data_IF_917087661516
#
_entry.id   IF_917087661516
#
_cell.length_a   1.000
_cell.length_b   1.000
_cell.length_c   1.000
_cell.angle_alpha   90.00
_cell.angle_beta   90.00
_cell.angle_gamma   90.00
#
_symmetry.space_group_name_H-M   'P 1'
#
loop_
_entity.id
_entity.type
_entity.pdbx_description
1 polymer ?
#
# COMPACT_ATOMS: atom_id res chain seq x y z
N UNK A 1 7.16 3.12 2.19
CA UNK A 1 6.38 1.92 2.04
C UNK A 1 4.99 2.66 2.33
N UNK A 2 3.97 1.50 2.09
CA UNK A 2 2.82 1.63 1.72
C UNK A 2 1.82 0.50 2.74
N UNK A 3 0.45 0.98 2.39
CA UNK A 3 -0.60 0.02 2.92
C UNK A 3 -1.41 -0.72 2.24
N UNK A 4 -1.82 -1.72 2.76
CA UNK A 4 -2.52 -2.99 1.54
C UNK A 4 -3.36 -2.07 0.79
N UNK A 5 -3.74 -1.34 1.26
CA UNK A 5 -5.36 -0.56 0.27
C UNK A 5 -4.95 0.71 0.27
N UNK A 6 -4.07 1.55 -0.22
CA UNK A 6 -3.99 2.74 -0.30
C UNK A 6 -5.12 3.39 -1.07
N UNK A 7 -5.70 3.19 -2.22
CA UNK A 7 -6.42 3.67 -2.95
C UNK A 7 -8.26 3.45 -2.04
N UNK A 8 -8.57 2.87 -0.90
CA UNK A 8 -9.88 2.91 -0.47
C UNK A 8 -10.51 4.06 -0.03
N UNK A 9 -9.30 4.63 0.83
CA UNK A 9 -9.71 5.93 1.40
C UNK A 9 -9.48 7.04 0.77
N UNK A 10 -8.48 7.32 -0.16
CA UNK A 10 -8.18 8.10 -0.92
C UNK A 10 -9.48 8.50 -1.97
N UNK A 11 -9.60 7.35 -3.19
CA UNK A 11 -10.31 7.45 -3.89
C UNK A 11 -11.87 8.18 -3.52
N UNK A 12 -12.39 9.18 -5.20
CA UNK A 12 -13.37 9.63 -4.92
C UNK A 12 -14.65 8.38 -4.43
N UNK A 13 -15.42 9.02 -3.86
CA UNK A 13 -16.67 7.97 -3.16
C UNK A 13 -17.92 8.85 -3.84
N UNK A 14 -18.40 7.97 -5.21
CA UNK A 14 -19.44 8.70 -6.05
C UNK A 14 -20.88 8.01 -5.41
N UNK A 15 -21.69 8.91 -5.39
CA UNK A 15 -22.81 9.30 -4.63
C UNK A 15 -24.10 8.15 -5.66
N UNK A 16 -23.56 7.45 -6.61
CA UNK A 16 -23.88 6.45 -7.27
C UNK A 16 -23.64 4.82 -6.95
N UNK A 17 -24.24 4.11 -7.25
CA UNK A 17 -24.06 2.43 -6.82
C UNK A 17 -22.68 2.07 -8.04
N UNK A 18 -21.91 1.36 -7.35
CA UNK A 18 -20.95 0.67 -7.70
C UNK A 18 -21.15 0.03 -9.28
N UNK A 19 -20.47 0.62 -10.22
CA UNK A 19 -21.22 -0.12 -11.82
C UNK A 19 -19.43 -0.03 -12.80
N UNK A 20 -19.60 -1.02 -13.64
CA UNK A 20 -18.73 -0.80 -14.79
C UNK A 20 -18.49 0.62 -15.32
N UNK A 21 -19.92 1.40 -15.52
CA UNK A 21 -20.08 2.61 -15.95
C UNK A 21 -19.61 3.47 -14.75
N UNK A 22 -19.56 3.56 -14.11
CA UNK A 22 -19.19 4.66 -12.29
C UNK A 22 -17.56 4.28 -12.79
N UNK A 23 -17.32 3.37 -13.01
CA UNK A 23 -15.54 2.74 -12.83
C UNK A 23 -14.93 3.78 -14.05
N UNK A 24 -15.70 3.85 -14.96
CA UNK A 24 -15.37 4.46 -16.49
C UNK A 24 -15.25 5.94 -16.35
N UNK A 25 -16.45 6.68 -15.62
CA UNK A 25 -16.51 7.66 -15.57
C UNK A 25 -15.71 8.15 -14.65
N UNK A 26 -15.02 7.73 -13.61
CA UNK A 26 -14.12 8.32 -12.41
C UNK A 26 -12.60 7.73 -13.12
N UNK A 27 -12.49 6.64 -13.87
CA UNK A 27 -11.05 6.62 -14.51
C UNK A 27 -11.07 7.11 -15.21
N UNK A 28 -12.19 7.96 -16.44
CA UNK A 28 -11.90 9.11 -17.01
C UNK A 28 -11.45 10.45 -16.80
N UNK A 29 -11.85 10.85 -15.62
CA UNK A 29 -11.34 12.05 -14.80
C UNK A 29 -10.18 11.88 -14.46
N UNK A 30 -9.41 10.97 -14.01
CA UNK A 30 -7.90 10.69 -13.75
C UNK A 30 -7.33 10.87 -15.07
N UNK A 31 -7.71 11.31 -16.25
CA UNK A 31 -6.95 11.54 -17.06
C UNK A 31 -6.19 13.22 -17.43
N UNK A 32 -7.34 13.85 -16.28
CA UNK A 32 -6.84 15.67 -15.87
C UNK A 32 -5.22 15.22 -15.03
N UNK A 33 -5.17 14.48 -14.47
CA UNK A 33 -3.92 14.37 -13.64
C UNK A 33 -2.85 13.52 -14.06
N UNK A 34 -3.09 12.41 -15.02
CA UNK A 34 -2.24 11.69 -15.17
C UNK A 34 -2.56 11.78 -16.93
N UNK A 35 -1.75 12.28 -18.12
CA UNK A 35 -1.78 12.55 -19.65
C UNK A 35 -1.51 10.92 -20.00
N UNK A 36 -1.98 11.06 -21.14
CA UNK A 36 -1.26 9.42 -21.83
C UNK A 36 -1.91 7.93 -21.07
N UNK A 37 -2.70 7.92 -20.44
CA UNK A 37 -3.30 6.79 -19.58
C UNK A 37 -4.20 6.43 -20.53
N UNK A 38 -4.02 4.91 -21.23
CA UNK A 38 -4.67 4.40 -21.71
C UNK A 38 -5.33 3.77 -21.00
N UNK A 39 -7.14 4.20 -20.97
CA UNK A 39 -7.98 3.92 -20.08
C UNK A 39 -8.46 2.67 -20.34
N UNK A 40 -8.48 2.08 -21.61
CA UNK A 40 -9.27 0.95 -22.08
C UNK A 40 -7.83 -0.77 -21.33
N UNK A 41 -7.03 -0.21 -21.47
CA UNK A 41 -5.76 -1.15 -20.59
C UNK A 41 -6.31 -1.08 -19.39
N UNK A 42 -6.18 0.45 -18.85
CA UNK A 42 -6.33 0.22 -17.08
C UNK A 42 -8.00 -0.48 -16.65
N UNK A 43 -8.55 -0.26 -17.50
CA UNK A 43 -10.08 -1.31 -17.60
C UNK A 43 -10.06 -2.24 -17.58
N UNK A 44 -9.23 -2.76 -18.39
CA UNK A 44 -8.96 -4.33 -18.67
C UNK A 44 -8.08 -4.85 -17.62
N UNK A 45 -7.06 -4.63 -17.39
CA UNK A 45 -6.16 -4.95 -16.15
C UNK A 45 -7.07 -5.38 -14.75
N UNK A 46 -8.07 -4.05 -14.33
CA UNK A 46 -8.82 -3.86 -12.89
C UNK A 46 -9.76 -5.22 -12.77
N UNK A 47 -10.71 -4.88 -13.67
CA UNK A 47 -11.66 -5.32 -13.79
C UNK A 47 -11.85 -6.41 -14.85
N UNK A 48 -10.39 -7.03 -15.16
CA UNK A 48 -10.53 -8.62 -15.79
C UNK A 48 -10.02 -9.49 -14.64
N UNK A 49 -10.04 -8.86 -13.37
CA UNK A 49 -9.21 -9.48 -12.13
C UNK A 49 -10.82 -9.76 -11.27
N UNK A 50 -11.88 -9.62 -11.87
CA UNK A 50 -12.87 -9.40 -10.69
C UNK A 50 -14.02 -10.34 -11.41
N UNK A 51 -14.18 -11.52 -10.99
CA UNK A 51 -14.50 -12.71 -11.04
C UNK A 51 -16.37 -12.36 -11.28
N UNK A 52 -16.97 -11.73 -10.70
CA UNK A 52 -18.45 -10.71 -10.52
C UNK A 52 -18.30 -9.68 -11.11
N UNK A 53 -18.66 -9.46 -12.15
CA UNK A 53 -18.68 -7.65 -12.77
C UNK A 53 -19.81 -7.22 -12.11
N UNK A 54 -21.21 -7.51 -11.51
CA UNK A 54 -22.07 -7.17 -11.75
C UNK A 54 -22.40 -7.22 -9.70
N UNK A 55 -21.45 -7.68 -9.05
CA UNK A 55 -21.34 -7.11 -7.97
C UNK A 55 -20.47 -5.84 -7.40
N UNK A 56 -21.13 -4.79 -6.84
CA UNK A 56 -20.92 -3.63 -6.39
C UNK A 56 -19.76 -3.54 -5.59
N UNK A 57 -19.70 -4.52 -4.92
CA UNK A 57 -18.11 -4.09 -3.89
C UNK A 57 -16.73 -4.93 -4.63
N UNK A 58 -16.93 -5.61 -5.46
CA UNK A 58 -15.67 -5.84 -6.16
C UNK A 58 -15.51 -5.11 -7.14
N UNK A 59 -16.42 -4.58 -7.86
CA UNK A 59 -16.32 -3.37 -8.32
C UNK A 59 -15.62 -2.12 -8.24
N UNK A 60 -16.28 -1.69 -6.56
CA UNK A 60 -15.51 -0.78 -5.88
C UNK A 60 -13.85 -0.93 -5.76
N UNK A 61 -14.00 -2.23 -5.01
CA UNK A 61 -12.54 -2.79 -4.20
C UNK A 61 -11.24 -2.88 -6.19
N UNK A 62 -11.97 -3.16 -6.99
CA UNK A 62 -10.50 -2.99 -7.99
C UNK A 62 -10.34 -1.22 -8.36
N UNK A 63 -11.53 -0.43 -8.23
CA UNK A 63 -11.33 0.96 -8.58
C UNK A 63 -10.38 1.46 -7.62
N UNK A 64 -10.72 1.08 -5.69
CA UNK A 64 -9.50 1.44 -5.02
C UNK A 64 -7.85 1.00 -5.45
N UNK A 65 -7.90 -0.13 -5.86
CA UNK A 65 -6.40 -0.84 -6.35
C UNK A 65 -6.69 -0.16 -7.36
N UNK A 66 -7.10 0.13 -8.23
CA UNK A 66 -6.59 1.55 -9.28
C UNK A 66 -5.99 2.35 -8.42
N UNK A 67 -6.68 3.06 -8.08
CA UNK A 67 -6.74 4.44 -7.66
C UNK A 67 -5.39 4.51 -6.40
N UNK A 68 -5.09 3.61 -5.93
CA UNK A 68 -4.44 3.12 -4.85
C UNK A 68 -2.77 3.34 -5.55
N UNK A 69 -2.63 2.25 -6.58
CA UNK A 69 -1.49 2.04 -7.70
C UNK A 69 -1.16 3.09 -8.30
N UNK A 70 -1.62 3.76 -8.80
CA UNK A 70 -1.65 4.96 -9.43
C UNK A 70 -0.77 6.18 -8.84
N UNK A 71 -1.88 6.66 -7.96
CA UNK A 71 -1.74 7.66 -6.69
C UNK A 71 -0.76 7.49 -5.60
N UNK A 72 -0.70 6.48 -5.28
CA UNK A 72 0.59 5.82 -3.98
C UNK A 72 1.16 4.94 -4.28
N UNK A 73 0.75 3.51 -4.93
CA UNK A 73 1.71 2.11 -4.45
C UNK A 73 2.88 2.50 -5.35
N UNK A 74 2.72 2.58 -6.43
CA UNK A 74 3.65 2.50 -7.76
C UNK A 74 4.53 3.56 -7.57
N UNK A 75 4.34 5.06 -8.05
CA UNK A 75 5.20 5.45 -7.37
C UNK A 75 6.07 5.51 -6.78
N UNK A 76 5.49 5.54 -5.25
CA UNK A 76 6.32 4.84 -3.91
C UNK A 76 7.37 4.34 -4.16
N UNK A 77 6.95 2.84 -4.96
CA UNK A 77 7.91 1.51 -4.86
C UNK A 77 8.73 2.11 -5.99
N UNK A 78 8.35 2.60 -7.24
CA UNK A 78 9.31 2.72 -8.59
C UNK A 78 10.60 3.90 -7.66
N UNK A 79 10.00 4.89 -7.21
CA UNK A 79 11.38 5.86 -6.58
C UNK A 79 11.61 4.93 -5.50
N UNK A 80 11.37 4.44 -4.69
CA UNK A 80 12.40 3.11 -3.70
C UNK A 80 13.30 2.76 -4.24
N UNK A 81 13.24 2.02 -5.24
CA UNK A 81 13.96 0.95 -6.08
C UNK A 81 14.99 2.24 -7.10
N UNK A 82 14.45 3.23 -7.48
CA UNK A 82 15.73 3.96 -8.85
C UNK A 82 16.32 4.50 -7.39
N UNK A 83 15.85 4.89 -6.22
CA UNK A 83 16.84 5.20 -5.01
C UNK A 83 17.73 4.77 -4.66
N UNK A 84 17.66 3.10 -4.23
CA UNK A 84 18.66 2.24 -4.02
C UNK A 84 19.17 2.17 -4.91
N UNK A 85 19.04 1.78 -6.44
CA UNK A 85 20.26 1.60 -7.16
C UNK A 85 21.02 2.66 -7.34
N UNK A 86 20.53 3.71 -7.11
CA UNK A 86 21.50 4.95 -7.04
C UNK A 86 22.15 5.05 -5.68
N UNK A 87 22.07 4.90 -4.90
CA UNK A 87 22.76 5.28 -3.23
C UNK A 87 23.87 4.17 -3.26
N UNK A 88 24.60 5.07 -2.76
CA UNK A 88 25.88 4.51 -1.89
C UNK A 88 25.62 3.46 -1.04
N UNK A 89 26.59 2.31 -0.74
CA UNK A 89 26.48 1.28 0.21
C UNK A 89 26.20 1.57 1.62
N UNK A 90 26.42 3.05 1.69
CA UNK A 90 26.19 4.10 3.05
C UNK A 90 24.80 4.40 2.96
N UNK A 91 23.90 4.19 2.09
CA UNK A 91 22.59 4.82 2.04
C UNK A 91 21.88 3.64 1.89
N UNK A 92 21.41 2.96 2.87
CA UNK A 92 20.49 1.37 2.44
C UNK A 92 18.76 2.29 2.02
N UNK A 93 18.44 1.83 1.28
CA UNK A 93 16.89 1.87 1.33
C UNK A 93 16.14 0.45 1.83
N UNK A 94 14.89 0.57 2.45
CA UNK A 94 13.97 -0.18 3.38
C UNK A 94 12.84 0.02 2.69
N UNK A 95 11.91 -0.76 2.53
CA UNK A 95 10.32 -0.91 2.01
C UNK A 95 9.85 -1.59 2.83
N UNK A 96 8.81 -1.42 2.89
CA UNK A 96 7.54 -2.18 3.78
C UNK A 96 5.86 -1.92 2.72
N UNK A 97 5.29 -2.85 3.15
CA UNK A 97 4.01 -3.11 3.16
C UNK A 97 3.09 -3.83 4.45
N UNK A 98 2.12 -2.81 4.57
CA UNK A 98 1.27 -2.86 5.69
C UNK A 98 0.31 -3.88 5.41
N UNK A 99 0.69 -4.96 5.83
CA UNK A 99 -0.71 -6.17 5.80
C UNK A 99 -1.20 -6.11 7.11
N UNK A 100 -0.92 -6.00 8.21
CA UNK A 100 -1.89 -6.46 8.94
C UNK A 100 -3.33 -4.63 9.54
N UNK A 101 -4.26 -5.50 9.61
CA UNK A 101 -5.64 -4.56 10.25
C UNK A 101 -5.47 -4.66 11.62
N UNK A 102 -5.10 -3.62 12.27
CA UNK A 102 -5.37 -3.30 13.49
C UNK A 102 -7.05 -3.25 13.75
N UNK A 103 -7.09 -2.99 15.58
CA UNK A 103 -8.43 -2.42 15.75
C UNK A 103 -8.97 -1.36 15.71
N UNK A 104 -7.84 -0.22 15.62
CA UNK A 104 -7.67 0.90 15.88
C UNK A 104 -7.58 1.32 14.37
N UNK A 105 -8.59 2.25 13.47
CA UNK A 105 -8.63 2.65 12.69
C UNK A 105 -8.56 4.11 12.26
N UNK A 106 -8.32 5.04 11.40
CA UNK A 106 -8.40 6.32 11.38
C UNK A 106 -9.90 6.78 10.29
N UNK A 107 -9.93 8.20 11.69
CA UNK A 107 -11.33 8.29 10.89
C UNK A 107 -11.99 8.50 9.72
N UNK A 108 -13.03 7.72 9.27
CA UNK A 108 -13.51 7.89 7.78
C UNK A 108 -13.08 6.38 7.50
N UNK A 109 -11.96 5.87 7.52
CA UNK A 109 -11.57 4.03 6.92
C UNK A 109 -12.53 3.43 7.76
N UNK A 110 -13.18 3.18 6.94
CA UNK A 110 -14.47 1.24 7.42
C UNK A 110 -13.46 0.20 7.00
N UNK A 111 -12.87 -0.64 8.35
CA UNK A 111 -12.12 -1.54 7.80
C UNK A 111 -13.26 -2.75 7.48
N UNK A 112 -14.37 -2.70 7.05
CA UNK A 112 -15.09 -3.99 6.30
C UNK A 112 -14.93 -3.39 5.09
N UNK A 113 -15.04 -2.53 4.35
CA UNK A 113 -15.56 -2.16 3.10
C UNK A 113 -14.21 -1.56 2.43
N UNK A 114 -12.85 -0.69 3.04
CA UNK A 114 -12.05 -0.35 2.96
C UNK A 114 -10.91 -1.20 3.12
N UNK A 115 -10.68 -2.26 3.90
CA UNK A 115 -9.34 -2.69 4.66
C UNK A 115 -8.54 -2.09 5.28
N UNK A 116 -7.34 -2.72 4.57
CA UNK A 116 -5.76 -1.51 5.39
C UNK A 116 -6.02 -0.28 4.68
N UNK A 117 -6.22 0.80 5.02
CA UNK A 117 -6.68 1.84 4.13
C UNK A 117 -5.01 2.47 4.32
N UNK A 118 -5.43 3.64 3.38
CA UNK A 118 -4.17 4.70 3.84
C UNK A 118 -4.56 5.25 5.43
N UNK A 119 -3.06 5.59 5.46
CA UNK A 119 -2.41 6.05 6.46
C UNK A 119 -3.33 4.76 8.05
N UNK A 120 -3.02 3.65 7.61
CA UNK A 120 -3.73 3.18 9.28
C UNK A 120 -2.33 2.34 9.87
N UNK A 121 -1.20 2.96 9.39
CA UNK A 121 0.05 2.15 9.68
C UNK A 121 0.30 3.44 10.97
N UNK A 122 -0.25 4.77 10.69
CA UNK A 122 0.30 5.93 12.06
C UNK A 122 -0.33 5.45 13.12
N UNK A 123 -1.62 4.95 13.46
CA UNK A 123 -1.91 4.75 14.68
C UNK A 123 -0.64 3.56 15.10
N UNK A 124 0.08 2.47 14.42
CA UNK A 124 1.17 1.92 14.93
C UNK A 124 2.34 2.45 15.39
N UNK A 125 2.67 3.57 14.60
CA UNK A 125 3.68 4.36 14.41
C UNK A 125 4.16 5.58 15.48
N UNK A 126 2.84 5.73 15.83
CA UNK A 126 3.02 7.18 16.91
C UNK A 126 2.55 6.54 18.16
N UNK A 127 2.09 5.29 18.25
CA UNK A 127 2.02 4.01 19.47
C UNK A 127 0.52 4.74 20.38
N UNK A 128 -0.37 4.98 19.34
CA UNK A 128 -1.92 4.92 19.79
C UNK A 128 -2.16 3.51 20.10
N UNK A 129 -2.08 2.63 19.49
CA UNK A 129 -2.38 1.14 19.59
C UNK A 129 -1.53 0.43 21.12
N UNK A 130 -0.30 0.93 20.80
CA UNK A 130 0.51 0.39 22.35
C UNK A 130 0.11 1.46 23.39
N UNK A 131 -0.40 2.20 23.51
CA UNK A 131 -1.53 3.19 24.83
C UNK A 131 -2.90 2.51 24.94
N UNK A 132 -3.43 2.28 23.85
CA UNK A 132 -4.76 2.40 23.81
C UNK A 132 -5.46 1.30 23.23
N UNK A 133 -4.75 0.35 22.41
CA UNK A 133 -5.60 -0.94 22.43
C UNK A 133 -5.96 -1.69 23.27
N UNK A 134 -6.97 -2.44 23.62
CA UNK A 134 -7.29 -4.19 24.43
C UNK A 134 -6.55 -5.25 23.72
N UNK A 135 -6.22 -4.95 23.01
CA UNK A 135 -5.43 -6.01 22.06
C UNK A 135 -4.34 -6.46 21.95
N UNK A 136 -3.31 -7.21 23.25
CA UNK A 136 -2.42 -7.39 23.15
C UNK A 136 -1.65 -7.85 21.88
N UNK A 137 -2.10 -7.81 21.12
CA UNK A 137 -1.31 -8.44 19.09
C UNK A 137 -0.96 -6.67 18.89
N UNK A 138 -1.93 -6.60 19.11
CA UNK A 138 -1.98 -4.58 18.32
C UNK A 138 -0.94 -3.51 19.82
N UNK A 139 -0.73 -4.00 20.78
CA UNK A 139 0.45 -3.42 21.25
C UNK A 139 1.71 -3.81 21.09
N UNK A 140 1.76 -4.86 21.06
CA UNK A 140 2.79 -5.86 20.63
C UNK A 140 3.34 -5.30 19.08
N UNK A 141 2.52 -5.02 18.47
CA UNK A 141 2.90 -4.80 16.61
C UNK A 141 3.10 -3.14 17.06
N UNK A 142 2.60 -2.38 17.79
CA UNK A 142 2.89 -0.97 17.46
C UNK A 142 4.00 -0.83 18.48
N UNK A 143 4.51 -1.71 19.56
CA UNK A 143 5.71 -1.46 19.94
C UNK A 143 6.71 -1.71 19.21
N UNK A 144 6.70 -3.03 18.17
CA UNK A 144 7.83 -3.96 17.41
C UNK A 144 7.66 -2.63 16.34
N UNK A 145 6.82 -1.72 15.97
CA UNK A 145 6.86 -1.19 14.51
C UNK A 145 7.51 0.66 15.06
N UNK A 146 7.14 0.80 16.41
CA UNK A 146 7.90 2.30 16.85
C UNK A 146 9.57 1.67 17.34
N UNK A 147 9.81 0.30 17.23
CA UNK A 147 11.30 -0.07 17.80
C UNK A 147 11.77 -0.01 16.07
N UNK A 148 11.21 -0.31 15.24
CA UNK A 148 11.74 0.00 14.14
C UNK A 148 12.24 1.48 13.33
N UNK A 149 10.87 2.38 13.85
CA UNK A 149 10.94 3.57 13.34
C UNK A 149 12.43 4.66 13.95
N UNK A 150 12.22 4.06 15.24
CA UNK A 150 12.93 4.62 16.03
C UNK A 150 14.87 4.31 15.89
N UNK A 151 14.87 3.11 15.32
CA UNK A 151 16.24 2.43 15.08
C UNK A 151 16.77 3.03 13.88
N UNK A 152 15.94 3.51 13.15
CA UNK A 152 16.37 3.56 11.74
C UNK A 152 16.48 5.15 11.79
N UNK A 153 16.06 6.24 12.54
CA UNK A 153 16.04 7.26 13.29
C UNK A 153 17.73 7.14 13.78
N UNK A 154 17.72 6.81 14.44
CA UNK A 154 19.24 6.63 15.38
C UNK A 154 20.41 6.00 14.28
N UNK A 155 20.16 5.29 13.41
CA UNK A 155 21.35 4.27 13.15
C UNK A 155 21.24 4.27 11.45
N UNK A 156 20.22 4.48 10.54
CA UNK A 156 19.74 4.31 9.42
C UNK A 156 19.36 2.86 9.23
N UNK A 157 19.38 1.70 10.17
CA UNK A 157 19.09 0.63 9.95
C UNK A 157 17.66 0.50 10.59
N UNK A 158 16.63 -0.22 9.96
CA UNK A 158 15.86 -0.20 10.73
C UNK A 158 15.46 -1.49 11.42
N UNK A 159 16.45 -2.44 12.47
CA UNK A 159 16.71 -3.26 13.14
C UNK A 159 15.91 -3.81 14.70
N UNK A 160 15.12 -4.38 14.73
CA UNK A 160 14.75 -5.25 16.24
C UNK A 160 15.42 -6.55 16.11
N UNK A 161 15.08 -7.53 16.87
CA UNK A 161 15.23 -8.97 16.64
C UNK A 161 15.06 -9.25 15.30
N UNK A 162 14.03 -8.96 14.36
CA UNK A 162 13.51 -9.42 13.02
C UNK A 162 14.14 -8.72 12.01
N UNK A 163 15.03 -9.07 11.06
CA UNK A 163 15.43 -8.51 9.86
C UNK A 163 14.31 -7.66 8.87
N UNK A 164 15.17 -6.54 8.89
CA UNK A 164 14.13 -5.63 7.88
C UNK A 164 15.18 -5.96 6.56
N UNK A 165 15.11 -6.34 5.68
CA UNK A 165 16.01 -6.30 4.78
C UNK A 165 16.07 -5.30 3.96
N UNK A 166 17.16 -4.84 3.57
CA UNK A 166 17.57 -3.54 2.10
C UNK A 166 17.25 -3.68 1.12
N UNK A 167 16.44 -3.09 0.53
CA UNK A 167 15.72 -3.23 -0.80
C UNK A 167 16.72 -3.19 -2.19
N UNK A 168 16.83 -4.15 -2.67
CA UNK A 168 17.61 -4.27 -3.96
C UNK A 168 17.14 -5.10 -4.71
N UNK A 169 17.23 -5.10 -6.23
CA UNK A 169 16.82 -5.94 -7.25
C UNK A 169 15.75 -6.92 -7.23
N UNK A 170 15.82 -7.64 -5.91
CA UNK A 170 15.08 -9.07 -5.92
C UNK A 170 13.88 -8.37 -5.42
N UNK A 171 13.79 -7.04 -5.00
CA UNK A 171 12.68 -6.63 -4.45
C UNK A 171 11.82 -7.32 -3.05
N UNK A 172 12.94 -7.93 -2.52
CA UNK A 172 12.36 -8.13 -0.74
C UNK A 172 12.09 -6.92 -0.07
N UNK A 173 10.90 -6.97 0.57
CA UNK A 173 10.07 -5.85 1.34
C UNK A 173 9.90 -6.80 2.73
N UNK A 174 9.76 -5.58 3.55
CA UNK A 174 9.13 -6.49 4.55
C UNK A 174 7.29 -6.12 5.57
N UNK A 175 7.46 -7.51 4.93
CA UNK A 175 6.27 -7.53 5.59
C UNK A 175 5.50 -6.88 6.75
N UNK A 176 4.63 -5.91 7.13
CA UNK A 176 4.78 -5.06 8.37
C UNK A 176 3.16 -5.81 9.19
N UNK A 177 3.46 -7.07 9.23
CA UNK A 177 2.69 -8.52 9.72
C UNK A 177 2.89 -8.95 11.36
N UNK A 178 1.83 -8.61 12.72
CA UNK A 178 2.55 -9.42 13.66
C UNK A 178 2.56 -10.69 13.83
N UNK A 179 1.42 -11.39 12.75
CA UNK A 179 1.68 -13.16 12.84
C UNK A 179 2.74 -13.62 12.69
N UNK A 180 3.36 -13.13 11.99
CA UNK A 180 4.91 -13.38 11.45
C UNK A 180 5.67 -12.73 11.16
N UNK A 181 6.50 -11.39 12.00
CA UNK A 181 7.64 -10.40 12.26
C UNK A 181 8.71 -10.79 11.51
N UNK A 182 9.06 -12.38 10.81
CA UNK A 182 10.18 -12.61 10.75
C UNK A 182 9.38 -12.32 8.80
N UNK A 183 8.64 -12.45 8.32
CA UNK A 183 8.72 -12.73 7.20
C UNK A 183 8.43 -10.98 6.00
N UNK A 184 9.03 -11.62 4.83
CA UNK A 184 8.95 -10.75 3.94
C UNK A 184 8.32 -11.21 2.92
N UNK A 185 7.89 -10.19 2.30
CA UNK A 185 7.50 -10.38 0.31
C UNK A 185 8.32 -10.14 -0.59
N UNK A 186 8.02 -10.75 -1.54
CA UNK A 186 9.21 -11.20 -2.71
C UNK A 186 8.88 -10.68 -3.74
N UNK A 187 9.07 -9.82 -4.52
CA UNK A 187 8.55 -8.96 -5.41
C UNK A 187 6.81 -8.74 -5.52
N UNK A 188 6.52 -8.55 -4.49
CA UNK A 188 4.98 -8.11 -4.55
C UNK A 188 4.11 -7.11 -5.51
N UNK A 189 5.04 -5.68 -6.17
CA UNK A 189 4.50 -5.19 -7.01
C UNK A 189 5.20 -5.44 -8.44
N UNK A 190 5.84 -7.00 -8.57
CA UNK A 190 6.30 -6.83 -9.74
C UNK A 190 5.12 -7.34 -11.22
N UNK A 191 4.07 -7.96 -10.81
CA UNK A 191 3.21 -7.45 -11.93
C UNK A 191 2.34 -5.90 -12.30
N UNK A 192 1.97 -5.76 -10.65
CA UNK A 192 1.45 -4.06 -11.41
C UNK A 192 2.01 -3.07 -11.04
N UNK A 193 3.93 -3.12 -10.05
CA UNK A 193 4.28 -1.74 -10.51
C UNK A 193 5.11 -1.38 -11.45
N UNK A 194 6.07 -2.97 -11.71
CA UNK A 194 6.69 -3.00 -12.56
C UNK A 194 6.40 -3.39 -14.03
N UNK A 195 5.70 -4.18 -14.45
CA UNK A 195 5.16 -4.59 -15.50
C UNK A 195 4.08 -3.71 -16.15
N UNK A 196 2.88 -3.76 -15.96
CA UNK A 196 1.81 -2.49 -15.62
C UNK A 196 2.23 -1.34 -15.78
N UNK A 197 2.56 -0.26 -15.19
CA UNK A 197 2.57 0.92 -14.66
C UNK A 197 3.54 1.57 -14.91
N UNK A 198 4.83 1.19 -14.70
CA UNK A 198 5.99 1.56 -15.15
C UNK A 198 6.25 2.62 -16.17
N UNK A 199 5.58 2.38 -17.12
CA UNK A 199 5.33 2.83 -18.67
C UNK A 199 4.69 4.30 -18.57
N UNK A 200 3.95 4.57 -17.91
CA UNK A 200 3.50 5.26 -17.43
C UNK A 200 3.62 6.63 -16.76
N UNK A 201 4.76 6.44 -16.16
CA UNK A 201 5.60 6.96 -15.10
C UNK A 201 7.45 7.61 -15.29
N UNK A 202 7.62 6.95 -16.91
CA UNK A 202 8.57 7.25 -17.63
C UNK A 202 8.52 8.69 -18.58
#
# INVERSE_FOLDING_TARGET
GVSRNEGSYLSPKPDKQWSEAVFDELLANSQNQFHGLDLQAVKHYYLGRVANRSDPAAIRTAFYDYYGDVYITCPTYLFAQQLAKQSAPARSVYFYELTYQGDRVLGGCDPVTMGICHGSELSFVFGMDYMYSDKPLDKKFSKEVMDYWTSFAKTGVPTTEQKWPKLNDKSIIKDLNPYDFSKTLVQPFKETCDQFWTKYFE
#
